data_IF_788307921214
#
_entry.id   IF_788307921214
#
_cell.length_a   1.000
_cell.length_b   1.000
_cell.length_c   1.000
_cell.angle_alpha   90.00
_cell.angle_beta   90.00
_cell.angle_gamma   90.00
#
_symmetry.space_group_name_H-M   'P 1'
#
loop_
_entity.id
_entity.type
_entity.pdbx_description
1 polymer ?
#
# COMPACT_ATOMS: atom_id res chain seq x y z
N UNK A 1 4.98 -67.61 -26.00
CA UNK A 1 6.47 -66.91 -24.67
C UNK A 1 6.78 -64.88 -25.49
N UNK A 2 6.31 -64.26 -26.89
CA UNK A 2 6.82 -63.57 -27.68
C UNK A 2 5.60 -62.21 -26.89
N UNK A 3 4.47 -62.85 -26.47
CA UNK A 3 3.21 -61.63 -25.80
C UNK A 3 3.63 -60.94 -24.63
N UNK A 4 4.49 -61.79 -23.90
CA UNK A 4 4.41 -61.53 -22.53
C UNK A 4 5.77 -61.01 -22.32
N UNK A 5 6.55 -60.96 -23.55
CA UNK A 5 7.87 -60.20 -23.28
C UNK A 5 7.96 -58.51 -23.89
N UNK A 6 6.82 -58.40 -24.91
CA UNK A 6 6.49 -57.08 -25.24
C UNK A 6 5.74 -56.29 -23.87
N UNK A 7 4.74 -56.77 -23.29
CA UNK A 7 4.13 -56.51 -22.16
C UNK A 7 5.45 -55.60 -21.19
N UNK A 8 6.09 -56.86 -21.07
CA UNK A 8 7.46 -56.07 -19.98
C UNK A 8 8.11 -54.89 -20.57
N UNK A 9 8.46 -54.74 -21.65
CA UNK A 9 9.10 -53.50 -22.12
C UNK A 9 8.38 -52.55 -22.08
N UNK A 10 7.12 -52.99 -22.13
CA UNK A 10 6.10 -51.37 -22.08
C UNK A 10 5.91 -50.76 -20.45
N UNK A 11 5.44 -51.93 -19.92
CA UNK A 11 5.78 -51.23 -18.55
C UNK A 11 7.71 -50.79 -17.75
N UNK A 12 7.93 -51.40 -18.48
CA UNK A 12 9.77 -51.17 -18.38
C UNK A 12 10.13 -49.49 -18.84
N UNK A 13 9.27 -49.32 -20.12
CA UNK A 13 9.31 -48.13 -20.77
C UNK A 13 8.69 -46.82 -20.22
N UNK A 14 7.64 -47.29 -19.60
CA UNK A 14 6.40 -46.32 -18.87
C UNK A 14 7.39 -45.64 -17.59
N UNK A 15 8.06 -46.37 -17.03
CA UNK A 15 9.23 -46.41 -16.14
C UNK A 15 9.87 -45.52 -16.29
N UNK A 16 10.32 -45.02 -17.00
CA UNK A 16 11.27 -44.11 -17.74
C UNK A 16 11.09 -42.72 -17.78
N UNK A 17 9.78 -42.59 -17.97
CA UNK A 17 9.49 -41.33 -18.41
C UNK A 17 8.81 -40.41 -17.19
N UNK A 18 8.73 -41.11 -15.85
CA UNK A 18 8.29 -40.37 -14.96
C UNK A 18 9.88 -39.74 -13.77
N UNK A 19 10.71 -40.12 -14.56
CA UNK A 19 11.83 -39.79 -13.48
C UNK A 19 12.34 -38.13 -13.78
N UNK A 20 12.08 -37.51 -14.83
CA UNK A 20 12.96 -36.08 -15.16
C UNK A 20 12.48 -34.48 -14.93
N UNK A 21 10.90 -34.99 -13.92
CA UNK A 21 10.12 -33.59 -13.74
C UNK A 21 10.15 -33.60 -12.15
N UNK A 22 11.23 -34.46 -11.41
CA UNK A 22 11.26 -34.41 -10.19
C UNK A 22 12.62 -33.09 -9.50
N UNK A 23 13.59 -33.11 -10.69
CA UNK A 23 14.83 -32.38 -10.55
C UNK A 23 14.78 -30.88 -11.10
N UNK A 24 14.18 -30.64 -11.61
CA UNK A 24 14.21 -29.35 -12.45
C UNK A 24 13.42 -28.17 -10.93
N UNK A 25 12.36 -28.67 -10.58
CA UNK A 25 11.60 -28.18 -9.53
C UNK A 25 12.48 -27.77 -7.92
N UNK A 26 12.97 -29.18 -8.06
CA UNK A 26 13.58 -28.71 -6.99
C UNK A 26 15.48 -27.36 -6.86
N UNK A 27 15.82 -27.71 -8.21
CA UNK A 27 16.69 -26.72 -8.64
C UNK A 27 16.20 -25.06 -8.51
N UNK A 28 14.77 -25.07 -9.08
CA UNK A 28 14.16 -23.73 -9.15
C UNK A 28 13.98 -23.37 -7.28
N UNK A 29 13.67 -24.39 -6.45
CA UNK A 29 13.51 -23.81 -5.23
C UNK A 29 14.67 -23.76 -4.01
N UNK A 30 15.69 -24.43 -5.02
CA UNK A 30 17.30 -23.87 -4.40
C UNK A 30 17.67 -22.09 -5.02
N UNK A 31 17.53 -22.25 -5.97
CA UNK A 31 17.74 -20.62 -6.62
C UNK A 31 16.37 -19.85 -6.15
N UNK A 32 15.60 -19.70 -5.79
CA UNK A 32 14.38 -19.48 -5.06
C UNK A 32 14.41 -18.54 -3.70
N UNK A 33 15.37 -19.51 -3.14
CA UNK A 33 16.33 -19.08 -2.22
C UNK A 33 17.52 -17.91 -2.21
N UNK A 34 17.90 -17.87 -3.29
CA UNK A 34 18.85 -16.85 -3.30
C UNK A 34 18.54 -15.36 -3.79
N UNK A 35 17.27 -15.75 -4.92
CA UNK A 35 17.03 -14.27 -5.59
C UNK A 35 15.09 -14.25 -5.38
N UNK A 36 14.89 -14.70 -4.45
CA UNK A 36 13.37 -15.30 -4.00
C UNK A 36 12.23 -15.43 -4.95
N UNK A 37 11.06 -16.00 -5.01
CA UNK A 37 10.41 -16.88 -6.09
C UNK A 37 9.73 -16.10 -6.89
N UNK A 38 9.87 -14.58 -7.40
CA UNK A 38 8.89 -14.18 -8.09
C UNK A 38 10.43 -13.42 -8.89
N UNK A 39 11.79 -12.95 -8.60
CA UNK A 39 12.89 -12.60 -9.06
C UNK A 39 13.79 -13.29 -9.64
N UNK A 40 13.71 -14.77 -9.43
CA UNK A 40 14.46 -15.85 -10.20
C UNK A 40 14.08 -15.84 -11.26
N UNK A 41 15.52 -15.80 -12.09
CA UNK A 41 15.71 -15.38 -13.57
C UNK A 41 15.25 -16.60 -14.21
N UNK A 42 15.07 -17.84 -13.41
CA UNK A 42 14.77 -19.08 -14.65
C UNK A 42 13.43 -19.52 -14.10
N UNK A 43 12.66 -18.80 -13.70
CA UNK A 43 10.83 -18.32 -13.38
C UNK A 43 10.28 -17.77 -14.55
N UNK A 44 10.13 -18.42 -15.58
CA UNK A 44 9.38 -17.55 -16.75
C UNK A 44 7.75 -17.40 -16.45
N UNK A 45 7.86 -16.09 -16.13
CA UNK A 45 6.36 -15.31 -15.52
C UNK A 45 5.85 -14.10 -16.59
N UNK A 46 4.46 -14.14 -16.77
CA UNK A 46 4.41 -13.10 -17.77
C UNK A 46 4.03 -11.93 -16.75
N UNK A 47 4.05 -11.05 -17.05
CA UNK A 47 4.31 -9.30 -16.61
C UNK A 47 2.94 -9.52 -15.21
N UNK A 48 1.57 -10.48 -15.93
CA UNK A 48 0.68 -9.97 -15.01
C UNK A 48 0.96 -11.41 -13.64
N UNK A 49 1.67 -12.19 -13.99
CA UNK A 49 2.16 -13.16 -13.16
C UNK A 49 3.13 -12.42 -12.26
N UNK A 50 4.39 -12.04 -12.94
CA UNK A 50 5.24 -11.06 -12.20
C UNK A 50 4.27 -10.05 -10.87
N UNK A 51 3.64 -9.34 -11.68
CA UNK A 51 3.04 -8.42 -10.61
C UNK A 51 2.30 -9.06 -9.53
N UNK A 52 1.77 -10.11 -9.93
CA UNK A 52 0.47 -10.74 -8.65
C UNK A 52 1.65 -11.35 -7.92
N UNK A 53 2.68 -12.03 -8.01
CA UNK A 53 3.67 -12.40 -7.55
C UNK A 53 4.34 -11.63 -6.34
N UNK A 54 4.97 -10.28 -6.95
CA UNK A 54 5.22 -9.52 -6.53
C UNK A 54 4.42 -9.01 -5.24
N UNK A 55 3.14 -8.71 -5.29
CA UNK A 55 1.91 -8.41 -4.36
C UNK A 55 1.87 -9.09 -3.27
N UNK A 56 1.86 -10.60 -3.64
CA UNK A 56 1.64 -11.79 -2.75
C UNK A 56 2.98 -11.73 -1.97
N UNK A 57 3.98 -11.16 -2.60
CA UNK A 57 5.36 -11.46 -1.11
C UNK A 57 5.21 -10.09 -0.33
N UNK A 58 5.23 -8.96 -1.04
CA UNK A 58 4.71 -8.02 0.12
C UNK A 58 3.79 -7.94 0.67
N UNK A 59 2.68 -8.38 0.32
CA UNK A 59 1.59 -9.03 1.64
C UNK A 59 2.04 -10.09 2.90
N UNK A 60 2.79 -11.21 2.10
CA UNK A 60 3.32 -12.09 2.99
C UNK A 60 4.54 -11.35 4.15
N UNK A 61 5.32 -10.49 3.73
CA UNK A 61 6.31 -9.51 4.04
C UNK A 61 5.67 -8.91 5.51
N UNK A 62 4.66 -8.44 4.95
CA UNK A 62 3.63 -7.51 5.96
C UNK A 62 3.05 -8.37 7.30
N UNK A 63 2.79 -9.68 6.77
CA UNK A 63 1.80 -10.65 7.54
C UNK A 63 2.96 -11.43 8.28
N UNK A 64 4.21 -11.44 8.22
CA UNK A 64 5.14 -11.83 9.01
C UNK A 64 5.50 -11.40 10.63
N UNK A 65 4.73 -10.47 10.88
CA UNK A 65 4.62 -10.24 12.29
C UNK A 65 3.78 -10.62 12.92
N UNK A 66 2.55 -11.41 12.40
CA UNK A 66 1.35 -12.25 13.62
C UNK A 66 0.88 -13.32 13.21
N UNK A 67 1.48 -14.33 13.60
CA UNK A 67 0.06 -15.13 13.88
C UNK A 67 -0.99 -14.85 14.85
N UNK A 68 -2.14 -15.53 13.77
CA UNK A 68 -3.58 -14.57 14.29
C UNK A 68 -3.78 -13.20 13.28
N UNK A 69 -3.74 -14.00 12.12
CA UNK A 69 -5.19 -13.02 11.21
C UNK A 69 -6.23 -13.19 10.84
N UNK A 70 -7.53 -12.86 12.24
CA UNK A 70 -8.86 -12.37 12.22
C UNK A 70 -9.14 -11.47 10.99
N UNK A 71 -9.98 -11.81 10.59
CA UNK A 71 -10.30 -10.66 9.58
C UNK A 71 -10.62 -9.37 10.26
N UNK A 72 -10.19 -7.91 9.51
CA UNK A 72 -10.55 -6.87 9.92
C UNK A 72 -11.59 -6.47 10.54
N UNK A 73 -12.04 -6.71 11.70
CA UNK A 73 -13.18 -6.27 12.12
C UNK A 73 -13.02 -4.39 11.96
N UNK A 74 -14.21 -4.04 11.63
CA UNK A 74 -13.69 -2.47 12.11
C UNK A 74 -14.30 -2.57 13.31
N UNK A 75 -15.37 -2.84 13.96
CA UNK A 75 -15.72 -3.08 15.45
C UNK A 75 -14.55 -3.30 16.71
N UNK A 76 -13.46 -4.78 16.07
CA UNK A 76 -12.21 -4.87 16.76
C UNK A 76 -11.35 -3.98 17.07
N UNK A 77 -11.19 -3.20 15.54
CA UNK A 77 -10.43 -1.92 15.82
C UNK A 77 -11.14 -0.51 16.42
N UNK A 78 -12.23 -0.61 16.68
CA UNK A 78 -13.09 0.24 17.23
C UNK A 78 -13.00 0.21 18.74
N UNK A 79 -13.32 -1.18 19.37
CA UNK A 79 -13.17 -1.62 20.90
C UNK A 79 -11.08 -1.56 21.16
N UNK A 80 -10.51 -1.85 20.24
CA UNK A 80 -9.35 -1.46 20.83
C UNK A 80 -9.05 0.00 20.69
N UNK A 81 -9.19 0.81 19.80
CA UNK A 81 -9.52 2.47 20.10
C UNK A 81 -9.87 3.05 21.78
N UNK A 82 -11.08 2.34 22.14
CA UNK A 82 -12.23 2.85 23.14
C UNK A 82 -11.24 2.08 24.35
N UNK A 83 -10.72 0.77 24.48
CA UNK A 83 -10.38 0.42 25.74
C UNK A 83 -8.94 0.43 25.64
N UNK A 84 -8.02 1.08 24.99
CA UNK A 84 -6.50 1.34 25.07
C UNK A 84 -5.86 2.49 24.42
N UNK A 85 -6.80 3.55 24.55
CA UNK A 85 -6.62 4.69 24.01
C UNK A 85 -5.96 4.79 22.50
N UNK A 86 -6.30 5.70 21.66
CA UNK A 86 -5.63 5.72 20.35
C UNK A 86 -4.29 5.57 20.00
N UNK A 87 -3.37 5.46 20.77
CA UNK A 87 -1.89 5.18 20.95
C UNK A 87 -1.38 3.85 20.69
N UNK A 88 -1.85 2.47 20.75
CA UNK A 88 -1.47 1.15 20.26
C UNK A 88 -0.94 0.70 19.03
N UNK A 89 -1.97 1.12 17.87
CA UNK A 89 -1.35 1.16 16.79
C UNK A 89 -0.13 1.61 16.33
N UNK A 90 -0.03 2.89 17.28
CA UNK A 90 1.04 4.11 16.23
C UNK A 90 2.34 4.04 17.20
N UNK A 91 2.64 2.88 18.13
CA UNK A 91 3.72 3.05 19.00
C UNK A 91 5.05 2.91 18.42
N UNK A 92 5.44 2.53 17.16
CA UNK A 92 6.59 2.44 16.28
C UNK A 92 6.57 3.01 15.06
N UNK A 93 5.66 3.71 14.80
CA UNK A 93 5.15 4.95 13.71
C UNK A 93 5.85 6.50 13.68
N UNK A 94 6.84 7.00 12.80
CA UNK A 94 7.55 8.01 12.61
C UNK A 94 5.64 9.23 12.71
N UNK A 95 4.84 8.34 12.46
CA UNK A 95 3.73 9.08 12.29
C UNK A 95 3.00 9.46 13.16
N UNK A 96 2.19 10.85 13.45
CA UNK A 96 1.27 11.04 14.69
C UNK A 96 0.34 11.02 14.76
N UNK A 97 -0.63 10.08 15.26
CA UNK A 97 -1.98 9.41 14.74
C UNK A 97 -3.12 10.29 15.42
N UNK A 98 -3.01 12.03 15.68
CA UNK A 98 -3.84 13.25 16.05
C UNK A 98 -3.69 13.96 14.65
N UNK A 99 -2.03 14.04 14.68
CA UNK A 99 -2.26 15.13 13.05
C UNK A 99 -2.25 13.99 11.58
N UNK A 100 -2.53 12.65 11.85
CA UNK A 100 -3.23 11.83 10.72
C UNK A 100 -5.08 11.61 10.68
N UNK A 101 -5.49 12.31 12.20
CA UNK A 101 -6.73 11.97 12.66
C UNK A 101 -7.02 13.23 11.96
N UNK A 102 -6.29 14.45 12.26
CA UNK A 102 -7.01 15.73 11.51
C UNK A 102 -6.66 15.93 9.76
N UNK A 103 -6.21 14.82 9.17
CA UNK A 103 -5.72 14.95 8.02
C UNK A 103 -6.62 14.48 7.27
N UNK A 104 -7.22 13.24 7.50
CA UNK A 104 -8.28 12.69 7.20
C UNK A 104 -9.81 13.23 7.63
N UNK A 105 -10.03 14.11 8.78
CA UNK A 105 -11.17 14.63 8.79
C UNK A 105 -11.20 16.04 7.71
N UNK A 106 -9.84 16.71 7.55
CA UNK A 106 -9.91 17.85 6.89
C UNK A 106 -10.11 17.25 5.30
N UNK A 107 -9.71 16.12 4.78
CA UNK A 107 -9.77 15.18 3.36
C UNK A 107 -11.15 15.13 3.32
N UNK A 108 -11.81 14.25 4.42
CA UNK A 108 -12.92 13.66 3.97
C UNK A 108 -13.89 13.99 3.39
N UNK A 109 -13.90 15.58 2.41
CA UNK A 109 -14.88 15.76 1.83
C UNK A 109 -14.36 15.58 0.33
N UNK A 110 -13.42 15.05 0.36
CA UNK A 110 -12.59 14.71 -0.84
C UNK A 110 -12.37 13.22 -0.84
N UNK A 111 -12.51 12.41 -2.67
CA UNK A 111 -12.33 11.26 -3.10
C UNK A 111 -10.46 11.18 -2.33
N UNK A 112 -10.39 10.06 -1.79
CA UNK A 112 -8.73 10.07 -1.61
C UNK A 112 -8.41 8.61 -2.35
N UNK A 113 -7.32 8.94 -3.23
CA UNK A 113 -6.74 7.98 -4.04
C UNK A 113 -5.64 7.60 -3.46
N UNK A 114 -5.20 7.97 -2.23
CA UNK A 114 -4.18 7.10 -1.53
C UNK A 114 -4.53 7.69 0.32
N UNK A 115 -4.14 6.92 1.13
CA UNK A 115 -4.46 6.78 2.68
C UNK A 115 -3.57 5.68 3.06
N UNK A 116 -1.98 5.89 3.56
CA UNK A 116 -1.32 5.30 4.16
C UNK A 116 -0.87 5.63 5.62
N UNK A 117 -1.79 5.10 6.65
CA UNK A 117 -1.60 5.31 7.85
C UNK A 117 -0.23 5.53 8.38
N UNK A 118 0.44 4.46 7.69
CA UNK A 118 2.01 4.06 8.00
C UNK A 118 2.75 4.52 7.84
N UNK A 119 2.89 5.36 6.89
CA UNK A 119 3.81 6.07 5.90
C UNK A 119 2.95 7.43 6.38
N UNK A 120 2.37 7.62 6.85
CA UNK A 120 1.35 9.29 7.16
C UNK A 120 1.32 9.95 5.80
N UNK A 121 0.94 8.99 4.75
CA UNK A 121 1.01 9.94 3.35
C UNK A 121 -0.65 9.55 3.10
N UNK A 122 -1.07 10.83 2.18
CA UNK A 122 -2.68 11.53 1.94
C UNK A 122 -2.31 12.18 0.76
N UNK A 123 -3.35 11.51 -0.39
CA UNK A 123 -3.56 11.84 -1.68
C UNK A 123 -4.77 11.73 -2.48
N UNK A 124 -5.19 12.88 -2.63
CA UNK A 124 -6.64 13.02 -3.20
C UNK A 124 -6.78 12.28 -4.53
N UNK A 125 -7.87 12.29 -4.56
CA UNK A 125 -8.14 12.15 -6.57
C UNK A 125 -8.27 13.44 -7.23
N UNK A 126 -7.87 13.44 -8.23
CA UNK A 126 -8.04 15.03 -9.15
C UNK A 126 -9.33 15.93 -8.51
N UNK A 127 -9.47 17.04 -8.45
CA UNK A 127 -10.28 17.67 -7.83
C UNK A 127 -11.01 18.98 -9.00
N UNK A 128 -11.77 18.85 -9.52
CA UNK A 128 -12.26 19.78 -10.71
C UNK A 128 -12.93 20.93 -10.35
N UNK A 129 -12.27 22.46 -10.89
CA UNK A 129 -12.85 23.46 -9.85
C UNK A 129 -13.75 23.54 -10.52
N UNK A 130 -14.93 24.42 -9.55
CA UNK A 130 -16.11 24.12 -10.06
C UNK A 130 -16.89 25.32 -10.75
N UNK A 131 -17.29 24.38 -11.71
CA UNK A 131 -17.86 25.44 -13.37
C UNK A 131 -16.53 25.30 -14.35
N UNK A 132 -15.49 25.00 -13.92
CA UNK A 132 -14.40 24.73 -15.26
C UNK A 132 -13.91 23.14 -15.19
N UNK A 133 -13.81 22.39 -16.01
CA UNK A 133 -13.62 21.21 -16.48
C UNK A 133 -11.74 21.74 -17.04
N UNK A 134 -11.34 23.03 -16.90
CA UNK A 134 -9.57 23.26 -17.81
C UNK A 134 -9.29 23.32 -16.63
N UNK A 135 -9.48 22.94 -15.61
CA UNK A 135 -8.48 23.03 -14.39
C UNK A 135 -8.90 21.89 -13.39
N UNK A 136 -7.90 21.05 -12.69
CA UNK A 136 -7.74 20.32 -11.96
C UNK A 136 -6.51 20.64 -10.73
N UNK A 137 -6.92 19.94 -9.61
CA UNK A 137 -5.60 20.37 -8.40
C UNK A 137 -5.90 19.36 -8.27
N UNK A 138 -4.77 18.27 -7.07
CA UNK A 138 -4.47 16.83 -5.91
C UNK A 138 -3.94 17.82 -5.24
N UNK A 139 -4.47 17.20 -3.81
CA UNK A 139 -3.82 17.53 -2.64
C UNK A 139 -3.36 16.55 -2.48
N UNK A 140 -1.64 16.72 -1.43
CA UNK A 140 -0.68 15.49 -1.14
C UNK A 140 -0.78 16.34 0.33
N UNK A 141 -0.55 15.40 1.46
CA UNK A 141 -0.08 15.70 2.59
C UNK A 141 0.79 14.60 3.21
N UNK A 142 1.75 15.06 3.65
CA UNK A 142 2.80 14.16 4.41
C UNK A 142 3.20 14.72 5.66
N UNK A 143 3.14 13.72 6.86
CA UNK A 143 2.97 13.56 8.22
C UNK A 143 4.31 13.16 8.34
N UNK A 144 5.43 14.33 8.84
CA UNK A 144 7.20 13.63 8.79
C UNK A 144 7.46 13.51 10.29
N UNK A 145 6.43 13.93 11.42
CA UNK A 145 6.98 13.79 12.60
C UNK A 145 5.96 12.69 13.27
N UNK A 146 6.41 12.37 14.31
CA UNK A 146 5.72 11.04 15.47
C UNK A 146 5.04 12.62 16.54
N UNK A 147 5.76 13.36 16.70
CA UNK A 147 5.43 14.44 18.03
C UNK A 147 4.35 15.34 17.06
N UNK A 148 3.52 15.66 17.95
CA UNK A 148 2.79 16.63 17.77
C UNK A 148 3.31 17.99 17.76
N UNK A 149 3.58 18.66 16.31
CA UNK A 149 4.11 19.59 16.08
C UNK A 149 3.66 20.47 14.52
N UNK A 150 3.77 21.65 14.64
CA UNK A 150 3.56 22.28 13.20
C UNK A 150 4.05 21.70 12.00
N UNK A 151 5.39 21.79 12.11
CA UNK A 151 6.09 21.30 11.25
C UNK A 151 6.19 19.85 10.92
N UNK A 152 5.31 19.33 11.86
CA UNK A 152 5.22 17.65 11.76
C UNK A 152 4.05 17.51 10.03
N UNK A 153 3.91 18.41 9.49
CA UNK A 153 2.72 18.28 8.19
C UNK A 153 3.01 19.39 7.12
N UNK A 154 3.20 18.72 6.17
CA UNK A 154 3.55 19.02 4.85
C UNK A 154 2.32 19.15 4.08
N UNK A 155 1.88 19.65 3.49
CA UNK A 155 0.81 20.09 2.12
C UNK A 155 1.46 19.90 1.33
N UNK A 156 1.11 19.94 -0.05
CA UNK A 156 1.49 20.45 -1.20
C UNK A 156 0.16 20.30 -2.41
N UNK A 157 -0.23 21.57 -3.50
CA UNK A 157 -1.19 21.41 -4.10
C UNK A 157 -0.78 21.06 -5.45
N UNK A 158 -0.87 20.21 -6.41
CA UNK A 158 -0.26 20.21 -7.79
C UNK A 158 -1.70 20.53 -8.68
N UNK A 159 -1.61 21.69 -9.30
CA UNK A 159 -2.70 22.24 -10.23
C UNK A 159 -2.12 21.56 -11.90
N UNK A 160 -3.05 21.70 -12.28
CA UNK A 160 -3.01 21.19 -13.98
C UNK A 160 -3.80 22.08 -14.85
N UNK A 161 -3.65 22.54 -16.12
CA UNK A 161 -4.78 23.15 -16.89
C UNK A 161 -4.68 22.41 -17.78
N UNK A 162 -5.64 22.29 -18.53
CA UNK A 162 -6.52 21.57 -19.83
C UNK A 162 -5.77 21.95 -21.19
N UNK A 163 -4.89 22.52 -22.02
CA UNK A 163 -4.54 23.00 -23.29
C UNK A 163 -5.13 21.82 -24.41
N UNK A 164 -5.23 22.26 -25.22
CA UNK A 164 -5.78 21.44 -26.30
C UNK A 164 -5.97 19.40 -26.35
N UNK A 165 -6.53 19.50 -24.88
CA UNK A 165 -6.48 17.86 -24.67
C UNK A 165 -5.71 17.18 -23.58
N UNK A 166 -4.57 17.94 -23.39
CA UNK A 166 -3.32 17.63 -22.89
C UNK A 166 -3.32 18.80 -21.38
N UNK A 167 -2.98 17.52 -20.32
CA UNK A 167 -2.76 18.01 -18.99
C UNK A 167 -1.36 18.56 -18.82
N UNK A 168 -1.28 19.80 -18.39
CA UNK A 168 0.06 20.53 -18.01
C UNK A 168 -0.12 21.54 -17.00
N UNK A 169 1.02 21.16 -16.16
CA UNK A 169 1.19 21.52 -14.93
C UNK A 169 1.29 23.40 -14.97
N UNK A 170 0.41 24.09 -13.88
CA UNK A 170 0.28 25.31 -14.37
C UNK A 170 1.49 25.98 -13.91
N UNK A 171 2.30 25.54 -13.38
CA UNK A 171 3.91 26.56 -12.65
C UNK A 171 3.68 26.89 -11.90
N UNK A 172 2.81 27.57 -10.95
CA UNK A 172 1.98 28.39 -9.68
C UNK A 172 2.41 27.19 -8.49
N UNK A 173 3.12 28.06 -7.28
CA UNK A 173 2.80 27.33 -6.18
C UNK A 173 1.84 28.19 -5.09
N UNK A 174 1.60 27.02 -4.53
CA UNK A 174 0.30 27.31 -3.61
C UNK A 174 0.47 27.31 -1.88
N UNK A 175 1.33 28.57 -2.02
CA UNK A 175 2.46 28.51 -0.34
C UNK A 175 0.92 29.04 0.52
N UNK A 176 -0.24 29.83 0.22
CA UNK A 176 -0.84 30.45 1.11
C UNK A 176 -1.87 29.13 1.21
N UNK A 177 -2.65 28.87 0.22
CA UNK A 177 -3.37 27.34 0.16
C UNK A 177 -2.79 26.10 1.48
N UNK A 178 -0.89 25.91 0.84
CA UNK A 178 -0.73 24.92 1.71
C UNK A 178 -0.35 25.14 3.09
N UNK A 179 -0.21 26.46 2.91
CA UNK A 179 -0.46 27.25 4.84
C UNK A 179 -1.96 27.01 5.39
N UNK A 180 -2.55 27.47 4.66
CA UNK A 180 -3.95 27.30 5.00
C UNK A 180 -4.69 25.80 5.55
N UNK A 181 -4.25 25.39 4.93
CA UNK A 181 -4.36 23.62 5.10
C UNK A 181 -3.88 22.58 5.86
N UNK A 182 -2.42 23.29 6.04
CA UNK A 182 -1.56 22.84 7.18
C UNK A 182 -2.11 23.34 8.59
N UNK A 183 -2.89 24.50 8.66
CA UNK A 183 -3.66 25.24 9.90
C UNK A 183 -4.68 24.61 10.05
N UNK A 184 -5.86 24.17 8.86
CA UNK A 184 -7.01 23.94 9.09
C UNK A 184 -6.50 21.87 9.68
N UNK A 185 -5.62 21.43 9.51
CA UNK A 185 -4.96 20.06 9.87
C UNK A 185 -4.72 19.96 11.47
N UNK A 186 -4.10 21.50 11.53
CA UNK A 186 -3.32 21.58 13.11
C UNK A 186 -4.89 21.59 14.07
N UNK A 187 -5.63 22.33 13.43
CA UNK A 187 -7.08 23.00 14.38
C UNK A 187 -7.79 21.30 14.50
N UNK A 188 -8.06 20.34 13.29
CA UNK A 188 -8.90 19.64 13.41
C UNK A 188 -8.17 18.25 14.34
N UNK A 189 -7.06 18.24 14.54
CA UNK A 189 -5.65 17.38 15.31
C UNK A 189 -5.70 17.69 16.72
N UNK A 190 -6.41 18.74 16.92
CA UNK A 190 -6.25 19.70 17.77
C UNK A 190 -7.07 19.03 19.24
N UNK A 191 -8.58 18.62 18.19
CA UNK A 191 -9.91 18.33 18.62
C UNK A 191 -9.71 16.65 19.41
N UNK A 192 -8.46 15.71 18.32
CA UNK A 192 -7.80 14.20 19.17
C UNK A 192 -6.89 14.70 19.73
N UNK A 193 -6.28 15.12 20.31
CA UNK A 193 -4.65 14.87 21.62
C UNK A 193 -5.99 15.76 22.42
N UNK A 194 -7.04 16.61 22.79
CA UNK A 194 -7.63 16.79 23.80
C UNK A 194 -8.51 16.04 24.16
N UNK A 195 -9.14 15.29 23.76
CA UNK A 195 -9.77 13.94 24.25
C UNK A 195 -9.07 13.14 24.71
N UNK A 196 -7.97 12.92 24.17
CA UNK A 196 -7.18 12.26 24.40
C UNK A 196 -6.44 12.28 26.18
N UNK A 197 -6.61 13.69 26.73
CA UNK A 197 -5.76 14.14 27.80
C UNK A 197 -7.21 13.89 29.00
N UNK A 198 -8.51 13.97 28.46
CA UNK A 198 -9.11 13.50 29.51
C UNK A 198 -10.11 12.55 29.85
#
# INVERSE_FOLDING_TARGET
>A
MQKNYLFIITIMFSFLIVSCQGTREQELKKLDKLWGYCDNPHREFSELEYTTCKRKEMAKRSSNKTDDMKPFSISDFLDKVNNEGVGTGFVNSSVNPYLWQGSIDVTSTYNLKIADATGGFIQTEWIYDQGSTNKRCLIKIQIVSAEYISTGVKSSFLCENKNQDIWMSDGKKYSEEEKMLTLRILEASQKYSSLALS
#
